data_IF_085009594267
#
_entry.id   IF_085009594267
#
_cell.length_a   1.000
_cell.length_b   1.000
_cell.length_c   1.000
_cell.angle_alpha   90.00
_cell.angle_beta   90.00
_cell.angle_gamma   90.00
#
_symmetry.space_group_name_H-M   'P 1'
#
loop_
_entity.id
_entity.type
_entity.pdbx_description
1 polymer ?
#
# COMPACT_ATOMS: atom_id res chain seq x y z
N UNK A 1 53.10 -18.21 44.72
CA UNK A 1 52.99 -19.13 46.02
C UNK A 1 52.12 -17.78 47.14
N UNK A 2 51.68 -18.72 47.40
CA UNK A 2 50.91 -17.75 49.24
C UNK A 2 49.71 -16.85 49.17
N UNK A 3 48.52 -16.55 49.59
CA UNK A 3 47.78 -15.86 49.47
C UNK A 3 47.77 -14.87 51.10
N UNK A 4 47.53 -14.47 51.81
CA UNK A 4 45.63 -13.67 51.48
C UNK A 4 46.12 -12.13 51.97
N UNK A 5 45.10 -11.36 52.53
CA UNK A 5 43.82 -11.40 53.59
C UNK A 5 42.82 -10.17 52.93
N UNK A 6 41.58 -10.21 52.05
CA UNK A 6 40.64 -10.22 52.77
C UNK A 6 40.08 -8.55 53.68
N UNK A 7 39.31 -7.75 52.98
CA UNK A 7 38.62 -7.33 53.21
C UNK A 7 36.74 -6.96 52.91
N UNK A 8 35.45 -7.27 53.30
CA UNK A 8 34.25 -7.07 53.44
C UNK A 8 33.61 -6.04 52.76
N UNK A 9 32.32 -5.80 51.33
CA UNK A 9 31.58 -4.99 51.43
C UNK A 9 30.41 -4.55 52.15
N UNK A 10 29.74 -3.41 52.19
CA UNK A 10 28.03 -3.55 53.54
C UNK A 10 27.16 -4.32 52.51
N UNK A 11 26.35 -4.29 53.43
CA UNK A 11 25.02 -5.03 53.21
C UNK A 11 23.98 -4.17 51.91
N UNK A 12 23.18 -4.54 51.44
CA UNK A 12 22.78 -4.55 50.19
C UNK A 12 20.82 -3.85 50.47
N UNK A 13 19.78 -3.39 50.16
CA UNK A 13 18.45 -3.11 50.26
C UNK A 13 17.83 -4.34 50.36
N UNK A 14 16.42 -4.30 50.68
CA UNK A 14 15.62 -5.65 50.67
C UNK A 14 14.76 -6.27 49.55
N UNK A 15 15.00 -7.29 49.38
CA UNK A 15 13.73 -7.95 48.61
C UNK A 15 12.68 -7.39 48.46
N UNK A 16 12.15 -6.93 46.78
CA UNK A 16 10.74 -6.97 46.43
C UNK A 16 10.38 -8.68 45.85
N UNK A 17 8.91 -8.74 46.20
CA UNK A 17 8.54 -10.47 45.23
C UNK A 17 8.46 -10.18 43.89
N UNK A 18 9.07 -11.23 42.89
CA UNK A 18 8.98 -11.15 41.85
C UNK A 18 7.57 -12.04 40.95
N UNK A 19 7.48 -11.32 39.80
CA UNK A 19 5.94 -11.78 38.78
C UNK A 19 6.36 -12.77 38.22
N UNK A 20 5.53 -13.89 37.70
CA UNK A 20 6.07 -15.28 36.71
C UNK A 20 6.20 -14.19 35.27
N UNK A 21 7.43 -14.58 35.03
CA UNK A 21 7.98 -14.33 33.68
C UNK A 21 7.42 -15.39 32.45
N UNK A 22 6.76 -14.97 31.05
CA UNK A 22 5.89 -16.35 30.36
C UNK A 22 7.40 -17.19 29.86
N UNK A 23 6.84 -18.39 29.74
CA UNK A 23 8.22 -19.34 29.18
C UNK A 23 8.78 -19.14 27.99
N UNK A 24 9.93 -19.50 28.04
CA UNK A 24 11.07 -19.17 27.01
C UNK A 24 10.78 -19.88 25.75
N UNK A 25 11.36 -19.38 24.24
CA UNK A 25 10.88 -20.57 23.00
C UNK A 25 12.54 -21.04 22.88
N UNK A 26 12.57 -22.12 22.87
CA UNK A 26 13.86 -23.05 22.22
C UNK A 26 15.19 -22.23 21.41
N UNK A 27 16.36 -21.79 21.60
CA UNK A 27 17.10 -21.38 20.68
C UNK A 27 17.76 -23.05 19.93
N UNK A 28 17.53 -22.70 18.42
CA UNK A 28 17.95 -22.98 17.47
C UNK A 28 19.51 -22.74 17.49
N UNK A 29 20.98 -23.45 17.33
CA UNK A 29 22.08 -23.17 16.88
C UNK A 29 22.02 -23.39 15.39
N UNK A 30 22.97 -22.58 14.41
CA UNK A 30 23.48 -22.89 13.22
C UNK A 30 24.63 -22.07 13.50
N UNK A 31 25.59 -22.88 12.93
CA UNK A 31 27.11 -22.33 13.45
C UNK A 31 27.60 -21.74 12.20
N UNK A 32 28.63 -20.46 12.24
CA UNK A 32 29.12 -19.83 11.41
C UNK A 32 30.11 -20.59 10.66
N UNK A 33 30.35 -20.21 9.32
CA UNK A 33 31.40 -20.71 8.57
C UNK A 33 31.53 -19.77 7.54
N UNK A 34 32.98 -19.46 7.23
CA UNK A 34 33.07 -18.35 6.06
C UNK A 34 33.67 -18.64 4.95
N UNK A 35 33.18 -18.20 3.90
CA UNK A 35 33.62 -18.43 2.32
C UNK A 35 33.49 -17.42 1.66
N UNK A 36 34.72 -17.06 1.15
CA UNK A 36 34.66 -15.93 0.14
C UNK A 36 33.99 -16.38 -1.37
N UNK A 37 33.83 -15.02 -2.13
CA UNK A 37 32.90 -14.58 -3.06
C UNK A 37 32.64 -15.47 -4.12
N UNK A 38 31.60 -16.35 -5.01
CA UNK A 38 30.94 -15.95 -6.18
C UNK A 38 29.76 -15.05 -6.49
N UNK A 39 29.64 -14.20 -7.64
CA UNK A 39 28.90 -13.86 -8.45
C UNK A 39 27.63 -15.10 -8.65
N UNK A 40 26.46 -14.20 -8.34
CA UNK A 40 25.09 -14.70 -9.24
C UNK A 40 23.92 -13.73 -8.69
N UNK A 41 23.07 -13.74 -9.66
CA UNK A 41 21.94 -12.90 -9.73
C UNK A 41 20.77 -13.00 -9.40
N UNK A 42 20.14 -11.92 -8.14
CA UNK A 42 19.51 -12.07 -7.35
C UNK A 42 17.78 -12.16 -8.17
N UNK A 43 17.10 -13.62 -8.21
CA UNK A 43 15.85 -13.74 -8.33
C UNK A 43 14.80 -13.63 -7.10
N UNK A 44 14.06 -12.53 -6.61
CA UNK A 44 13.11 -13.27 -6.02
C UNK A 44 12.62 -14.72 -5.74
N UNK A 45 12.77 -15.23 -4.55
CA UNK A 45 12.07 -16.58 -4.29
C UNK A 45 12.66 -17.61 -4.38
N UNK A 46 12.37 -18.74 -3.64
CA UNK A 46 13.11 -19.93 -3.60
C UNK A 46 12.66 -20.94 -4.68
N UNK A 47 12.82 -21.74 -5.59
CA UNK A 47 12.84 -22.87 -6.61
C UNK A 47 11.91 -23.99 -5.77
N UNK A 48 10.58 -23.62 -6.65
CA UNK A 48 9.89 -24.66 -6.67
C UNK A 48 9.64 -26.40 -7.33
N UNK A 49 10.32 -26.84 -6.01
CA UNK A 49 10.45 -28.25 -5.99
C UNK A 49 9.21 -28.63 -5.10
N UNK A 50 8.75 -29.95 -5.29
CA UNK A 50 7.35 -30.84 -4.82
C UNK A 50 7.80 -31.36 -2.80
N UNK A 51 7.45 -30.69 -2.43
CA UNK A 51 8.00 -31.66 -0.80
C UNK A 51 7.66 -32.72 -1.21
N UNK A 52 8.10 -33.87 -0.16
CA UNK A 52 7.55 -35.47 -0.65
C UNK A 52 6.85 -35.84 0.64
N UNK A 53 5.85 -35.86 1.11
CA UNK A 53 5.18 -36.82 2.20
C UNK A 53 5.95 -37.76 2.90
N UNK A 54 6.55 -37.32 4.62
CA UNK A 54 7.38 -38.71 5.23
C UNK A 54 5.96 -39.67 5.74
N UNK A 55 6.23 -40.81 5.86
CA UNK A 55 5.13 -41.95 6.10
C UNK A 55 4.48 -41.42 7.20
N UNK A 56 3.43 -41.77 7.23
CA UNK A 56 2.79 -41.91 8.94
C UNK A 56 2.53 -42.92 9.56
N UNK A 57 2.18 -43.11 10.80
CA UNK A 57 2.66 -44.22 11.64
C UNK A 57 0.84 -44.78 11.75
N UNK A 58 1.31 -46.33 11.75
CA UNK A 58 0.35 -47.13 11.58
C UNK A 58 -0.26 -47.32 12.74
N UNK A 59 -1.98 -47.61 12.40
CA UNK A 59 -3.08 -47.66 13.32
C UNK A 59 -3.95 -47.04 13.97
N UNK A 60 -4.82 -46.51 13.38
CA UNK A 60 -6.20 -45.85 13.95
C UNK A 60 -7.41 -46.28 13.40
N UNK A 61 -8.37 -47.06 13.44
CA UNK A 61 -8.88 -47.32 13.01
C UNK A 61 -10.31 -45.91 13.15
N UNK A 62 -11.28 -46.15 12.07
CA UNK A 62 -12.23 -44.96 11.62
C UNK A 62 -13.48 -46.05 12.51
N UNK A 63 -14.14 -44.74 13.33
CA UNK A 63 -15.71 -44.91 13.48
C UNK A 63 -16.96 -45.07 12.88
N UNK A 64 -17.89 -45.89 13.20
CA UNK A 64 -18.94 -46.34 11.93
C UNK A 64 -19.20 -44.85 11.70
N UNK A 65 -20.64 -44.70 10.52
CA UNK A 65 -21.07 -43.71 9.91
C UNK A 65 -22.22 -43.65 10.47
N UNK A 66 -23.56 -42.54 11.10
CA UNK A 66 -24.54 -42.64 11.43
C UNK A 66 -25.65 -42.74 10.38
N UNK A 67 -26.71 -42.72 10.50
CA UNK A 67 -27.91 -43.18 9.25
C UNK A 67 -27.96 -41.90 8.61
N UNK A 68 -28.91 -42.42 7.32
CA UNK A 68 -28.93 -40.97 6.60
C UNK A 68 -30.45 -40.73 6.81
N UNK A 69 -30.77 -39.34 7.42
CA UNK A 69 -31.93 -39.14 7.30
C UNK A 69 -32.57 -38.61 5.93
N UNK A 70 -33.81 -38.81 5.66
CA UNK A 70 -34.63 -38.47 4.21
C UNK A 70 -35.52 -37.07 4.63
N UNK A 71 -35.29 -36.44 3.88
CA UNK A 71 -35.34 -34.92 3.83
C UNK A 71 -36.64 -34.76 2.82
N UNK A 72 -37.74 -34.73 3.38
CA UNK A 72 -38.95 -34.35 2.86
C UNK A 72 -39.49 -32.92 2.62
N UNK A 73 -38.77 -31.98 3.30
CA UNK A 73 -39.50 -30.91 3.50
C UNK A 73 -38.92 -29.66 2.51
N UNK A 74 -38.05 -30.13 1.36
CA UNK A 74 -37.03 -29.76 0.31
C UNK A 74 -37.92 -29.21 -0.49
N UNK A 75 -39.34 -29.87 -1.04
CA UNK A 75 -39.70 -29.44 -2.21
C UNK A 75 -41.00 -28.64 -1.79
N UNK A 76 -41.61 -28.55 -1.00
CA UNK A 76 -42.93 -27.27 -1.18
C UNK A 76 -41.89 -25.90 -1.24
N UNK A 77 -40.80 -25.89 -0.60
CA UNK A 77 -40.52 -24.43 -0.97
C UNK A 77 -39.88 -23.82 -1.92
N UNK A 78 -39.73 -24.90 -3.10
CA UNK A 78 -39.34 -24.29 -4.38
C UNK A 78 -40.70 -24.23 -5.06
N UNK A 79 -41.50 -24.56 -4.72
CA UNK A 79 -43.24 -24.27 -5.75
C UNK A 79 -43.24 -23.00 -5.58
N UNK A 80 -43.63 -22.37 -4.50
CA UNK A 80 -44.16 -20.94 -4.42
C UNK A 80 -42.69 -19.88 -5.24
N UNK A 81 -41.40 -20.06 -4.95
CA UNK A 81 -40.68 -19.27 -5.66
C UNK A 81 -40.50 -19.30 -6.83
N UNK A 82 -40.86 -20.54 -7.79
CA UNK A 82 -41.19 -20.76 -9.21
C UNK A 82 -42.59 -19.87 -9.51
N UNK A 83 -43.54 -19.60 -9.03
CA UNK A 83 -44.56 -18.95 -9.70
C UNK A 83 -45.12 -17.86 -9.58
N UNK A 84 -44.37 -17.07 -8.03
CA UNK A 84 -43.31 -15.69 -7.91
C UNK A 84 -42.40 -15.19 -8.94
N UNK A 85 -41.90 -15.97 -9.65
CA UNK A 85 -40.92 -15.44 -10.97
C UNK A 85 -41.55 -15.40 -11.69
N UNK A 86 -42.08 -16.45 -12.58
CA UNK A 86 -42.92 -16.04 -13.61
C UNK A 86 -43.99 -15.35 -13.85
N UNK A 87 -44.75 -14.74 -12.39
CA UNK A 87 -45.71 -13.92 -12.80
C UNK A 87 -44.84 -12.10 -12.61
N UNK A 88 -43.83 -12.32 -12.13
CA UNK A 88 -42.57 -10.91 -12.54
C UNK A 88 -42.52 -10.60 -13.88
N UNK A 89 -42.05 -12.28 -14.44
CA UNK A 89 -41.49 -12.21 -15.82
C UNK A 89 -42.25 -11.48 -16.80
N UNK A 90 -43.90 -12.32 -16.53
CA UNK A 90 -44.77 -11.83 -17.02
C UNK A 90 -44.97 -10.15 -17.20
N UNK A 91 -45.44 -9.98 -16.49
CA UNK A 91 -45.28 -8.09 -15.81
C UNK A 91 -44.25 -7.14 -16.60
N UNK A 92 -43.23 -7.53 -16.61
CA UNK A 92 -41.81 -7.01 -17.37
C UNK A 92 -41.55 -7.12 -18.82
N UNK A 93 -42.47 -7.98 -19.57
CA UNK A 93 -42.83 -8.67 -20.87
C UNK A 93 -43.68 -7.53 -21.28
N UNK A 94 -44.87 -7.43 -20.15
CA UNK A 94 -46.44 -6.49 -20.87
C UNK A 94 -45.95 -4.82 -21.09
N UNK A 95 -45.12 -4.61 -19.85
CA UNK A 95 -44.57 -3.10 -20.29
C UNK A 95 -43.72 -2.82 -21.21
N UNK A 96 -42.55 -3.43 -21.45
CA UNK A 96 -41.92 -4.02 -22.30
C UNK A 96 -42.69 -3.69 -24.06
N UNK A 97 -43.84 -4.24 -24.06
CA UNK A 97 -44.61 -4.72 -24.99
C UNK A 97 -45.80 -3.17 -25.64
N UNK A 98 -46.02 -2.41 -24.32
CA UNK A 98 -46.23 -1.15 -24.70
C UNK A 98 -46.25 -0.10 -24.84
N UNK A 99 -44.66 -0.30 -24.90
CA UNK A 99 -43.69 1.01 -25.29
C UNK A 99 -43.35 0.89 -26.69
N UNK A 100 -43.89 1.03 -27.91
CA UNK A 100 -43.51 1.48 -29.25
C UNK A 100 -44.56 2.28 -29.56
N UNK A 101 -44.36 3.91 -29.72
CA UNK A 101 -45.13 4.68 -30.78
C UNK A 101 -43.88 5.84 -31.00
N UNK A 102 -43.67 6.12 -32.54
CA UNK A 102 -42.88 6.89 -33.04
C UNK A 102 -41.71 6.04 -33.60
N UNK A 103 -41.16 6.11 -34.64
CA UNK A 103 -41.44 6.88 -35.76
C UNK A 103 -40.10 7.56 -36.18
N UNK A 104 -39.23 6.77 -37.35
CA UNK A 104 -39.00 7.64 -38.54
C UNK A 104 -38.21 7.01 -39.50
N UNK A 105 -37.47 7.88 -40.34
CA UNK A 105 -37.30 6.91 -41.73
C UNK A 105 -35.61 6.75 -41.77
N UNK A 106 -35.31 5.80 -43.01
CA UNK A 106 -33.87 5.84 -42.66
C UNK A 106 -33.01 6.52 -43.84
N UNK A 107 -32.00 7.11 -43.56
CA UNK A 107 -31.22 7.74 -44.59
C UNK A 107 -29.87 7.35 -45.48
N UNK A 108 -29.84 6.73 -46.60
CA UNK A 108 -28.42 5.79 -47.09
C UNK A 108 -27.17 6.78 -46.67
N UNK A 109 -26.10 5.37 -46.51
CA UNK A 109 -25.16 5.40 -46.57
C UNK A 109 -24.46 4.87 -47.52
N UNK A 110 -23.33 5.59 -48.23
CA UNK A 110 -22.42 5.63 -49.09
C UNK A 110 -21.33 5.19 -48.62
N UNK A 111 -20.04 4.76 -48.54
CA UNK A 111 -18.85 4.82 -47.96
C UNK A 111 -17.91 5.81 -49.17
N UNK A 112 -16.86 6.38 -48.66
CA UNK A 112 -15.74 7.05 -49.33
C UNK A 112 -14.75 7.10 -48.59
N UNK A 113 -13.73 6.38 -49.08
CA UNK A 113 -12.42 6.78 -48.93
C UNK A 113 -11.77 8.32 -49.82
N UNK A 114 -10.54 8.71 -49.38
CA UNK A 114 -9.64 8.23 -48.78
C UNK A 114 -8.36 10.01 -48.53
N UNK A 115 -7.69 10.22 -48.24
CA UNK A 115 -6.42 9.41 -47.88
C UNK A 115 -5.55 9.87 -46.84
N UNK A 116 -4.25 8.92 -46.40
CA UNK A 116 -3.84 9.15 -45.04
C UNK A 116 -2.73 10.79 -45.39
N UNK A 117 -2.31 11.19 -44.49
CA UNK A 117 -1.78 12.20 -44.28
C UNK A 117 -0.57 12.14 -43.67
N UNK A 118 0.30 12.77 -43.75
CA UNK A 118 2.50 12.56 -42.78
C UNK A 118 2.15 13.47 -41.72
N UNK A 119 2.67 13.50 -40.80
CA UNK A 119 3.32 14.01 -39.63
C UNK A 119 4.30 14.78 -39.71
N UNK A 120 3.92 16.05 -39.64
CA UNK A 120 4.78 17.55 -39.67
C UNK A 120 5.42 17.40 -38.23
N UNK A 121 7.12 17.20 -38.15
CA UNK A 121 7.27 17.33 -36.63
C UNK A 121 7.27 19.08 -35.74
N UNK A 122 7.52 19.23 -34.66
CA UNK A 122 7.10 20.58 -34.21
C UNK A 122 8.55 21.36 -34.68
N UNK A 123 8.75 22.57 -33.91
CA UNK A 123 9.67 23.53 -34.28
C UNK A 123 10.76 23.43 -32.70
N UNK A 124 11.61 23.71 -33.06
CA UNK A 124 12.87 23.33 -31.87
C UNK A 124 12.85 24.97 -31.66
N UNK A 125 12.98 24.98 -30.27
CA UNK A 125 13.08 26.82 -29.60
C UNK A 125 14.10 27.35 -29.67
N UNK A 126 14.56 28.04 -30.68
CA UNK A 126 15.67 28.88 -30.38
C UNK A 126 15.76 29.90 -29.14
N UNK A 127 16.67 29.70 -28.70
CA UNK A 127 17.21 30.91 -27.56
C UNK A 127 18.21 31.91 -27.78
N UNK A 128 17.79 33.42 -27.90
CA UNK A 128 18.30 34.40 -28.10
C UNK A 128 17.80 35.36 -26.68
N UNK A 129 18.91 35.77 -25.69
CA UNK A 129 18.99 36.01 -24.45
C UNK A 129 19.19 37.97 -25.02
N UNK A 130 17.80 39.13 -25.54
CA UNK A 130 17.93 40.10 -25.96
C UNK A 130 18.06 41.09 -23.61
N UNK A 131 18.97 41.54 -23.71
CA UNK A 131 19.40 42.22 -22.49
C UNK A 131 18.74 43.41 -22.79
N UNK A 132 17.41 44.91 -22.24
CA UNK A 132 17.53 45.78 -22.26
C UNK A 132 16.93 46.37 -20.98
N UNK A 133 17.53 46.84 -20.45
CA UNK A 133 17.34 47.97 -19.47
C UNK A 133 15.80 48.54 -19.23
N UNK A 134 15.22 48.96 -18.71
CA UNK A 134 14.34 50.07 -18.67
C UNK A 134 14.53 50.94 -17.36
N UNK A 135 14.95 52.38 -17.42
CA UNK A 135 14.57 52.75 -16.70
C UNK A 135 13.53 54.19 -16.14
N UNK A 136 12.90 53.65 -15.57
CA UNK A 136 11.99 54.82 -15.06
C UNK A 136 11.45 54.71 -13.44
N UNK A 137 11.40 56.16 -13.52
CA UNK A 137 11.59 56.37 -11.76
C UNK A 137 9.89 56.86 -11.14
N UNK A 138 9.44 56.15 -10.07
CA UNK A 138 8.07 56.33 -9.29
C UNK A 138 7.75 57.82 -9.19
N UNK A 139 6.37 58.03 -9.39
CA UNK A 139 5.84 59.23 -9.08
C UNK A 139 5.94 59.77 -7.54
N UNK A 140 5.96 61.21 -7.42
CA UNK A 140 5.80 61.59 -6.34
C UNK A 140 4.73 61.66 -5.29
N UNK A 141 4.21 61.04 -4.34
CA UNK A 141 3.19 61.26 -3.54
C UNK A 141 3.46 62.03 -2.60
N UNK A 142 2.40 62.80 -2.23
CA UNK A 142 2.24 64.34 -1.07
C UNK A 142 1.96 63.91 -0.05
N UNK A 143 2.67 63.85 1.68
CA UNK A 143 1.64 63.33 2.41
C UNK A 143 0.88 64.38 3.05
N UNK A 144 -0.46 64.04 3.21
CA UNK A 144 -1.33 64.52 3.99
C UNK A 144 -1.30 64.31 5.71
N UNK A 145 -0.98 64.97 6.02
CA UNK A 145 -0.62 65.17 7.71
C UNK A 145 -2.00 64.80 8.34
N UNK A 146 -2.49 64.12 8.28
CA UNK A 146 -3.69 64.15 9.33
C UNK A 146 -3.33 63.60 10.81
N UNK A 147 -3.91 64.03 12.04
CA UNK A 147 -3.17 64.10 13.00
C UNK A 147 -3.96 63.02 14.17
N UNK A 148 -3.31 61.61 14.38
CA UNK A 148 -4.29 60.73 14.72
C UNK A 148 -4.71 61.12 16.41
N UNK A 149 -5.75 60.80 16.75
CA UNK A 149 -6.02 61.33 18.07
C UNK A 149 -5.83 59.80 19.03
N UNK A 150 -5.41 60.04 20.26
CA UNK A 150 -4.36 58.74 20.97
C UNK A 150 -5.21 58.22 21.51
N UNK A 151 -5.75 56.85 20.90
CA UNK A 151 -6.57 55.32 21.87
C UNK A 151 -5.42 54.93 22.55
N UNK A 152 -5.52 54.47 23.48
CA UNK A 152 -5.20 54.17 24.31
C UNK A 152 -5.20 52.49 24.04
N UNK A 153 -3.94 52.05 24.02
CA UNK A 153 -3.74 50.34 23.95
C UNK A 153 -4.28 49.78 24.93
N UNK A 154 -5.53 49.04 24.82
CA UNK A 154 -6.02 47.82 25.46
C UNK A 154 -5.14 46.53 24.92
N UNK A 155 -4.08 46.36 25.45
CA UNK A 155 -3.22 44.73 25.57
C UNK A 155 -3.98 43.58 25.95
N UNK A 156 -5.11 43.61 24.98
CA UNK A 156 -5.15 41.40 25.53
C UNK A 156 -4.10 41.03 25.21
N UNK A 157 -3.81 39.98 26.01
CA UNK A 157 -2.93 39.39 25.67
C UNK A 157 -2.97 38.28 24.62
N UNK A 158 -2.61 38.75 23.28
CA UNK A 158 -2.31 37.43 22.14
C UNK A 158 -1.40 36.26 22.50
N UNK A 159 -2.34 35.16 22.71
CA UNK A 159 -1.21 34.29 22.93
C UNK A 159 -0.49 33.71 21.61
N UNK A 160 0.38 33.78 21.88
CA UNK A 160 1.87 33.19 20.79
C UNK A 160 0.84 32.31 19.55
N UNK A 161 1.34 32.00 18.43
CA UNK A 161 0.70 30.54 17.88
C UNK A 161 1.12 29.62 17.85
N UNK A 162 0.10 28.85 17.91
CA UNK A 162 1.29 27.41 18.41
C UNK A 162 2.32 26.94 17.95
N UNK A 163 3.41 26.36 18.44
CA UNK A 163 5.13 26.21 17.77
C UNK A 163 4.53 24.76 16.23
N UNK A 164 4.80 25.20 15.76
CA UNK A 164 4.99 23.96 14.29
C UNK A 164 5.64 23.02 14.84
N UNK A 165 4.66 21.72 14.66
CA UNK A 165 5.43 20.72 15.17
C UNK A 165 6.67 20.04 14.55
N UNK A 166 7.37 19.90 15.78
CA UNK A 166 8.64 19.05 15.03
C UNK A 166 8.84 18.13 14.31
N UNK A 167 9.76 17.45 13.80
CA UNK A 167 9.62 15.87 12.95
C UNK A 167 9.63 14.62 13.62
N UNK A 168 9.81 15.06 14.87
CA UNK A 168 9.05 13.21 16.21
C UNK A 168 7.56 13.95 16.40
N UNK A 169 7.15 15.03 16.66
CA UNK A 169 5.78 15.32 16.73
C UNK A 169 4.66 15.04 14.76
N UNK A 170 5.56 15.05 14.18
CA UNK A 170 5.00 14.94 13.33
C UNK A 170 4.95 13.44 12.86
N UNK A 171 5.88 12.61 12.84
CA UNK A 171 5.63 11.29 12.64
C UNK A 171 5.35 10.34 14.08
N UNK A 172 4.87 10.44 14.63
CA UNK A 172 3.60 9.87 16.33
C UNK A 172 2.47 10.72 16.16
N UNK A 173 1.84 11.78 15.74
CA UNK A 173 0.94 12.95 16.60
C UNK A 173 -0.03 13.38 14.96
N UNK A 174 0.73 12.84 13.92
CA UNK A 174 -0.11 13.68 12.87
C UNK A 174 -1.69 13.79 12.73
N UNK A 175 -2.21 14.21 12.04
CA UNK A 175 -3.70 14.27 11.71
C UNK A 175 -4.24 13.13 11.10
N UNK A 176 -3.11 12.83 10.09
CA UNK A 176 -3.61 11.38 9.42
C UNK A 176 -4.05 10.34 10.01
N UNK A 177 -3.53 10.30 11.23
CA UNK A 177 -3.79 9.17 12.35
C UNK A 177 -4.99 9.14 13.09
N UNK A 178 -5.68 10.37 12.75
CA UNK A 178 -7.30 10.48 13.17
C UNK A 178 -8.32 10.64 11.97
N UNK A 179 -8.21 10.34 11.03
CA UNK A 179 -9.28 10.78 10.25
C UNK A 179 -10.43 9.18 10.37
N UNK A 180 -10.08 8.11 11.33
CA UNK A 180 -10.76 7.31 11.48
C UNK A 180 -10.94 6.13 10.26
N UNK A 181 -12.32 5.25 10.32
CA UNK A 181 -12.60 4.35 9.41
C UNK A 181 -12.15 4.91 7.98
N UNK A 182 -11.78 4.11 7.17
CA UNK A 182 -11.89 4.17 5.53
C UNK A 182 -13.03 3.43 5.20
N UNK A 183 -14.00 4.25 4.90
CA UNK A 183 -15.23 3.76 3.46
C UNK A 183 -14.98 3.05 2.69
N UNK A 184 -15.02 2.42 2.32
CA UNK A 184 -15.18 1.32 0.90
C UNK A 184 -15.31 2.81 -0.55
N UNK A 185 -14.43 2.29 -1.35
CA UNK A 185 -14.46 3.45 -2.57
C UNK A 185 -15.52 2.77 -3.45
N UNK A 186 -15.96 1.44 -3.51
CA UNK A 186 -16.52 0.52 -4.64
C UNK A 186 -15.65 0.85 -5.45
N UNK A 187 -14.60 0.24 -5.40
CA UNK A 187 -13.37 -0.25 -6.09
C UNK A 187 -13.66 -1.46 -6.38
N UNK A 188 -13.66 -1.51 -7.78
CA UNK A 188 -14.12 -2.62 -8.93
C UNK A 188 -12.16 -3.12 -9.51
N UNK A 189 -12.27 -4.94 -9.41
CA UNK A 189 -11.30 -4.64 -10.07
C UNK A 189 -10.79 -4.68 -11.48
N UNK A 190 -9.89 -4.33 -12.37
CA UNK A 190 -9.73 -4.38 -13.67
C UNK A 190 -10.12 -5.62 -14.76
N UNK A 191 -10.08 -5.17 -15.54
CA UNK A 191 -10.35 -6.48 -16.65
C UNK A 191 -8.93 -6.71 -17.38
N UNK A 192 -7.98 -6.11 -16.73
CA UNK A 192 -6.52 -6.08 -17.46
C UNK A 192 -5.79 -7.12 -17.16
N UNK A 193 -5.26 -8.33 -17.95
CA UNK A 193 -4.92 -8.99 -18.04
C UNK A 193 -3.22 -8.78 -17.53
N UNK A 194 -2.38 -9.49 -16.85
CA UNK A 194 -1.01 -9.28 -16.81
C UNK A 194 -0.27 -10.33 -17.70
N UNK A 195 -0.91 -10.31 -18.94
CA UNK A 195 -0.05 -10.86 -19.93
C UNK A 195 1.04 -10.07 -21.04
N UNK A 196 0.66 -8.70 -20.67
CA UNK A 196 2.29 -7.39 -21.47
C UNK A 196 1.49 -6.20 -21.00
N UNK A 197 2.53 -5.27 -21.39
CA UNK A 197 2.24 -3.95 -20.60
C UNK A 197 1.17 -2.90 -20.26
N UNK A 198 0.49 -2.86 -22.02
CA UNK A 198 -0.66 -1.84 -22.10
C UNK A 198 -1.97 -2.59 -20.86
N UNK A 199 -1.96 -4.40 -21.05
CA UNK A 199 -3.45 -4.46 -20.34
C UNK A 199 -2.69 -4.93 -18.87
N UNK A 200 -1.58 -4.91 -18.52
CA UNK A 200 -1.04 -4.73 -16.92
C UNK A 200 -0.88 -3.18 -16.69
N UNK A 201 -0.95 -1.90 -17.04
CA UNK A 201 -1.04 -0.75 -16.82
C UNK A 201 -2.67 -0.23 -17.07
N UNK A 202 -3.18 -0.99 -17.43
CA UNK A 202 -5.00 -0.97 -17.68
C UNK A 202 -5.44 -1.67 -15.80
N UNK A 203 -4.53 -2.37 -15.39
CA UNK A 203 -4.73 -2.89 -14.44
C UNK A 203 -4.46 -2.26 -13.29
N UNK A 204 -3.14 -1.54 -13.10
CA UNK A 204 -2.77 -0.62 -12.07
C UNK A 204 -2.80 0.68 -11.83
N UNK A 205 -3.76 1.00 -13.27
CA UNK A 205 -3.87 2.36 -13.47
C UNK A 205 -5.45 2.16 -12.98
N UNK A 206 -6.25 1.59 -13.38
CA UNK A 206 -7.22 1.13 -12.28
C UNK A 206 -7.25 0.83 -11.19
N UNK A 207 -6.53 0.53 -10.52
CA UNK A 207 -6.27 0.44 -9.27
C UNK A 207 -5.71 1.74 -8.80
N UNK A 208 -4.61 2.23 -8.97
CA UNK A 208 -4.91 4.03 -8.94
C UNK A 208 -5.78 5.18 -8.38
N UNK A 209 -6.67 4.79 -9.73
CA UNK A 209 -8.08 5.16 -9.73
C UNK A 209 -9.00 5.01 -8.73
N UNK A 210 -8.79 3.72 -7.60
CA UNK A 210 -9.57 3.46 -6.91
C UNK A 210 -8.63 3.47 -5.12
N UNK A 211 -7.53 3.79 -5.00
CA UNK A 211 -7.22 4.13 -4.48
C UNK A 211 -7.34 5.83 -4.11
N UNK A 212 -6.70 6.71 -4.85
CA UNK A 212 -7.14 8.12 -5.41
C UNK A 212 -8.60 8.77 -4.67
N UNK A 213 -9.96 7.77 -5.49
CA UNK A 213 -10.68 8.07 -5.12
C UNK A 213 -11.10 7.47 -3.16
N UNK A 214 -10.59 6.49 -2.81
CA UNK A 214 -10.64 5.96 -1.30
C UNK A 214 -10.18 7.23 -0.65
N UNK A 215 -8.84 7.82 -0.78
CA UNK A 215 -8.36 8.31 -0.32
C UNK A 215 -8.32 10.22 -0.07
N UNK A 216 -9.36 10.77 -1.36
CA UNK A 216 -9.36 11.57 -1.34
C UNK A 216 -9.80 12.51 -0.22
N UNK A 217 -10.88 12.05 0.17
CA UNK A 217 -11.70 12.13 1.13
C UNK A 217 -11.39 12.47 2.95
N UNK A 218 -11.12 11.48 2.85
CA UNK A 218 -9.87 11.04 4.27
C UNK A 218 -9.08 11.59 4.73
N UNK A 219 -8.01 12.08 3.66
CA UNK A 219 -7.03 12.77 3.72
C UNK A 219 -7.37 14.49 4.04
N UNK A 220 -8.34 14.84 3.26
CA UNK A 220 -8.63 16.26 2.99
C UNK A 220 -9.40 16.31 5.03
N UNK A 221 -9.84 15.20 5.45
CA UNK A 221 -9.88 15.58 6.99
C UNK A 221 -9.12 15.16 7.89
N UNK A 222 -7.88 14.93 7.73
CA UNK A 222 -6.76 14.80 8.40
C UNK A 222 -6.47 16.26 8.38
N UNK A 223 -6.58 17.30 7.88
CA UNK A 223 -6.30 18.79 7.42
C UNK A 223 -5.07 18.67 6.36
N UNK A 224 -4.83 17.69 5.72
CA UNK A 224 -3.71 17.46 4.37
C UNK A 224 -4.34 17.84 3.10
N UNK A 225 -3.50 18.20 2.69
CA UNK A 225 -3.73 18.74 1.39
C UNK A 225 -3.34 17.48 0.09
N UNK A 226 -4.92 16.75 0.16
CA UNK A 226 -4.83 15.14 -1.05
C UNK A 226 -4.28 16.08 -2.27
N UNK A 227 -3.53 15.71 -3.10
CA UNK A 227 -2.78 15.44 -4.16
C UNK A 227 -2.84 14.01 -4.21
N UNK A 228 -2.95 13.43 -5.95
CA UNK A 228 -2.81 12.22 -6.41
C UNK A 228 -1.46 12.31 -6.77
N UNK A 229 -0.91 10.54 -6.58
CA UNK A 229 0.79 10.33 -7.18
C UNK A 229 0.57 10.59 -8.43
N UNK A 230 1.82 10.48 -9.29
CA UNK A 230 1.75 10.30 -10.76
C UNK A 230 2.53 8.46 -11.05
N UNK A 231 2.25 8.37 -12.06
CA UNK A 231 2.10 6.81 -12.28
C UNK A 231 3.01 6.54 -13.15
N UNK A 232 3.77 5.67 -13.38
CA UNK A 232 4.99 5.15 -14.40
C UNK A 232 5.00 3.27 -14.23
N UNK A 233 4.51 2.77 -14.86
CA UNK A 233 4.51 1.51 -15.43
C UNK A 233 5.66 0.94 -16.23
N UNK A 234 6.63 0.04 -15.68
CA UNK A 234 7.91 0.22 -15.93
C UNK A 234 7.64 -1.32 -16.82
N UNK A 235 8.67 -1.60 -17.82
CA UNK A 235 8.67 -2.45 -18.80
C UNK A 235 10.45 -3.33 -18.60
N UNK A 236 10.37 -3.48 -17.15
CA UNK A 236 11.51 -3.83 -16.48
C UNK A 236 12.11 -2.47 -16.25
N UNK A 237 13.42 -2.38 -16.11
CA UNK A 237 14.27 -0.76 -15.75
C UNK A 237 13.78 0.47 -16.46
N UNK A 238 13.31 0.98 -15.06
CA UNK A 238 13.38 2.53 -15.41
C UNK A 238 15.17 3.21 -15.49
N UNK A 239 15.00 3.95 -16.13
CA UNK A 239 16.24 4.73 -16.23
C UNK A 239 16.41 5.78 -15.10
N UNK A 240 17.34 6.79 -15.29
CA UNK A 240 17.63 7.82 -13.90
C UNK A 240 16.45 8.41 -13.46
N UNK A 241 15.79 8.18 -12.47
CA UNK A 241 14.91 9.23 -11.79
C UNK A 241 15.07 9.96 -10.58
N UNK A 242 14.70 10.93 -10.99
CA UNK A 242 14.84 12.17 -9.15
C UNK A 242 14.93 11.85 -8.02
N UNK A 243 14.55 10.12 -7.91
CA UNK A 243 14.99 9.63 -6.62
C UNK A 243 16.35 8.81 -7.10
N UNK A 244 17.09 8.92 -7.78
CA UNK A 244 18.05 7.75 -8.44
C UNK A 244 17.65 6.98 -9.30
N UNK A 245 18.76 6.36 -10.58
CA UNK A 245 17.88 5.79 -11.12
C UNK A 245 19.56 4.66 -11.28
N UNK A 246 19.38 3.57 -11.88
CA UNK A 246 20.04 2.28 -12.12
C UNK A 246 20.01 1.17 -11.98
N UNK A 247 18.89 0.28 -12.88
CA UNK A 247 18.07 -0.66 -12.86
C UNK A 247 17.59 -1.22 -11.80
N UNK A 248 16.61 -0.19 -11.72
CA UNK A 248 15.41 -0.54 -10.41
C UNK A 248 14.55 -1.73 -11.10
N UNK A 249 14.93 -2.75 -10.56
CA UNK A 249 14.00 -3.98 -11.11
C UNK A 249 12.73 -4.03 -10.75
N UNK A 250 12.15 -2.80 -9.08
CA UNK A 250 11.26 -3.25 -8.20
C UNK A 250 10.32 -1.87 -8.27
N UNK A 251 9.46 -1.97 -7.83
CA UNK A 251 8.50 -1.24 -7.71
C UNK A 251 8.69 -0.27 -6.38
N UNK A 252 8.69 1.15 -6.70
CA UNK A 252 9.28 2.25 -5.85
C UNK A 252 8.26 3.56 -5.72
N UNK A 253 8.01 4.03 -4.51
CA UNK A 253 7.57 5.70 -4.57
C UNK A 253 8.67 6.72 -4.54
N UNK A 254 8.87 7.57 -5.67
CA UNK A 254 9.78 8.67 -5.45
C UNK A 254 9.12 9.48 -5.16
N UNK A 255 9.41 10.29 -3.57
CA UNK A 255 9.13 11.58 -3.32
C UNK A 255 9.60 12.52 -3.95
N UNK A 256 10.86 13.15 -4.98
CA UNK A 256 11.12 14.04 -5.30
C UNK A 256 10.09 14.47 -6.53
N UNK A 257 9.09 13.71 -7.37
CA UNK A 257 8.40 14.21 -8.16
C UNK A 257 7.07 13.13 -7.49
N UNK A 258 6.79 12.40 -6.52
CA UNK A 258 5.36 12.09 -6.12
C UNK A 258 4.85 10.99 -6.86
N UNK A 259 6.05 10.33 -7.50
CA UNK A 259 5.37 9.46 -8.94
C UNK A 259 5.88 7.65 -8.17
N UNK A 260 4.72 7.06 -8.18
CA UNK A 260 4.50 5.57 -7.63
C UNK A 260 5.17 5.02 -9.58
N UNK A 261 6.57 4.29 -8.97
CA UNK A 261 6.98 3.42 -10.62
C UNK A 261 6.76 1.69 -10.43
N UNK A 262 5.95 1.61 -11.02
CA UNK A 262 5.43 -0.69 -10.57
C UNK A 262 6.21 -1.18 -11.66
N UNK A 263 7.13 -1.91 -11.23
CA UNK A 263 7.26 -2.54 -12.04
C UNK A 263 6.14 -3.79 -12.72
N UNK A 264 5.81 -4.09 -13.83
CA UNK A 264 4.75 -5.06 -14.35
C UNK A 264 5.39 -6.41 -14.98
N UNK A 265 6.64 -5.84 -15.17
CA UNK A 265 7.88 -7.09 -16.42
C UNK A 265 7.50 -8.74 -15.67
N UNK A 266 7.84 -8.40 -14.27
CA UNK A 266 7.83 -9.81 -12.96
C UNK A 266 6.23 -10.38 -13.10
N UNK A 267 5.44 -9.45 -12.89
CA UNK A 267 3.86 -9.98 -13.33
C UNK A 267 3.72 -10.69 -14.29
N UNK A 268 3.99 -10.06 -15.40
CA UNK A 268 3.85 -10.49 -16.46
C UNK A 268 4.79 -11.68 -16.96
N UNK A 269 5.91 -11.72 -16.30
CA UNK A 269 6.63 -13.08 -17.02
C UNK A 269 6.19 -14.22 -15.61
N UNK A 270 5.88 -14.08 -15.24
CA UNK A 270 5.03 -15.61 -14.15
C UNK A 270 3.47 -15.71 -14.53
N UNK A 271 3.06 -14.61 -14.87
CA UNK A 271 1.09 -14.83 -15.67
C UNK A 271 1.64 -15.87 -16.78
N UNK A 272 2.85 -15.18 -17.64
CA UNK A 272 2.82 -15.94 -19.07
C UNK A 272 3.28 -17.34 -18.79
N UNK A 273 4.50 -17.49 -17.77
CA UNK A 273 4.38 -18.75 -17.46
C UNK A 273 3.34 -19.49 -16.75
N UNK A 274 2.64 -19.16 -16.44
CA UNK A 274 1.25 -19.68 -15.34
C UNK A 274 0.90 -20.86 -16.43
N UNK A 275 0.98 -21.08 -17.63
CA UNK A 275 0.14 -21.90 -18.48
C UNK A 275 0.74 -23.66 -18.51
N UNK A 276 2.13 -22.98 -17.86
CA UNK A 276 2.79 -24.26 -17.33
C UNK A 276 2.86 -25.05 -16.75
N UNK A 277 1.90 -24.95 -15.69
CA UNK A 277 1.46 -25.43 -14.19
C UNK A 277 0.01 -25.84 -14.20
N UNK A 278 0.10 -26.75 -13.86
CA UNK A 278 -1.36 -27.60 -12.97
C UNK A 278 -2.41 -26.46 -12.33
N UNK A 279 -1.89 -25.58 -11.62
CA UNK A 279 -2.31 -24.63 -10.27
C UNK A 279 -2.25 -22.98 -11.29
N UNK A 280 -2.28 -23.38 -12.85
CA UNK A 280 -2.71 -21.62 -12.93
C UNK A 280 -3.35 -20.86 -12.90
N UNK A 281 -4.53 -21.08 -12.55
CA UNK A 281 -5.32 -20.04 -11.81
C UNK A 281 -5.11 -19.49 -10.40
N UNK A 282 -4.46 -20.32 -9.88
CA UNK A 282 -3.76 -19.61 -8.60
C UNK A 282 -2.30 -19.11 -8.91
N UNK A 283 -1.44 -19.19 -9.33
CA UNK A 283 -0.59 -18.25 -10.41
C UNK A 283 -1.00 -16.99 -10.19
N UNK A 284 -1.81 -17.14 -11.48
CA UNK A 284 -3.08 -15.78 -12.07
C UNK A 284 -3.46 -14.92 -10.69
N UNK A 285 -3.95 -15.40 -9.71
CA UNK A 285 -4.79 -14.80 -8.20
C UNK A 285 -3.30 -14.19 -7.64
N UNK A 286 -2.69 -14.94 -7.69
CA UNK A 286 -1.25 -14.64 -6.87
C UNK A 286 -0.31 -13.21 -7.22
N UNK A 287 -0.29 -13.33 -8.71
CA UNK A 287 0.46 -12.16 -9.38
C UNK A 287 -0.52 -11.21 -9.73
N UNK A 288 -2.21 -11.15 -9.39
CA UNK A 288 -3.15 -10.22 -9.36
C UNK A 288 -2.83 -9.56 -7.73
N UNK A 289 -2.94 -10.24 -6.63
CA UNK A 289 -2.83 -10.06 -5.66
C UNK A 289 -1.20 -9.44 -5.09
N UNK A 290 -0.10 -9.45 -5.80
CA UNK A 290 1.16 -9.08 -5.82
C UNK A 290 1.06 -7.69 -6.66
N UNK A 291 0.68 -7.66 -7.30
CA UNK A 291 0.87 -5.77 -7.73
C UNK A 291 -0.37 -5.29 -7.15
N UNK A 292 -1.88 -6.18 -6.37
CA UNK A 292 -2.46 -5.27 -5.47
C UNK A 292 -1.75 -4.54 -4.22
N UNK A 293 -0.87 -5.78 -3.96
CA UNK A 293 -0.63 -5.20 -2.38
C UNK A 293 0.85 -4.31 -2.87
N UNK A 294 1.60 -4.50 -3.56
CA UNK A 294 2.41 -3.20 -4.19
C UNK A 294 2.21 -2.18 -4.10
N UNK A 295 1.05 -2.01 -5.75
CA UNK A 295 0.63 -0.62 -5.50
C UNK A 295 0.46 0.19 -4.25
N UNK A 296 -0.78 -0.96 -3.62
CA UNK A 296 -1.17 -0.08 -2.24
C UNK A 296 -0.09 0.26 -1.22
N UNK A 297 1.24 -0.40 -1.37
CA UNK A 297 2.34 -0.04 -0.58
C UNK A 297 2.73 1.24 -0.91
N UNK A 298 3.14 1.15 -2.45
CA UNK A 298 3.58 2.44 -2.89
C UNK A 298 2.75 3.41 -2.38
N UNK A 299 1.43 3.42 -2.64
CA UNK A 299 0.13 4.46 -2.55
C UNK A 299 0.48 4.80 -0.87
N UNK A 300 0.70 3.86 0.27
CA UNK A 300 1.18 4.11 1.29
C UNK A 300 2.21 5.09 1.76
N UNK A 301 3.05 4.91 1.37
CA UNK A 301 4.12 5.81 0.63
C UNK A 301 3.75 7.19 0.16
N UNK A 302 2.91 7.42 -0.29
CA UNK A 302 2.63 8.62 -1.05
C UNK A 302 1.14 9.40 0.02
N UNK A 303 0.99 8.57 1.03
CA UNK A 303 0.51 9.19 2.19
C UNK A 303 1.05 9.61 2.58
N UNK A 304 1.82 9.14 3.38
CA UNK A 304 3.34 9.92 4.18
C UNK A 304 3.84 10.72 3.48
N UNK A 305 3.67 10.94 2.51
CA UNK A 305 4.46 12.23 1.66
C UNK A 305 3.66 13.45 2.00
N UNK A 306 2.31 12.89 1.55
CA UNK A 306 1.72 13.89 1.29
C UNK A 306 1.07 14.62 3.10
N UNK A 307 0.90 13.75 3.60
CA UNK A 307 0.47 13.93 5.28
C UNK A 307 2.35 14.35 6.17
N UNK A 308 3.47 14.64 5.27
CA UNK A 308 4.37 15.41 5.97
C UNK A 308 5.33 14.45 6.64
N UNK A 309 4.61 13.04 6.85
CA UNK A 309 5.73 12.23 7.88
C UNK A 309 6.51 11.58 6.85
N UNK A 310 6.65 11.48 5.85
CA UNK A 310 7.93 10.51 4.78
C UNK A 310 8.92 12.24 4.66
N UNK A 311 8.90 13.22 4.81
CA UNK A 311 9.68 14.09 5.02
C UNK A 311 10.59 14.17 6.36
N UNK A 312 9.69 14.48 7.63
CA UNK A 312 10.32 14.27 8.70
C UNK A 312 10.88 12.55 8.83
N UNK A 313 10.29 11.80 8.32
CA UNK A 313 10.75 10.55 8.50
C UNK A 313 12.62 10.78 7.86
N UNK A 314 13.24 11.32 6.48
CA UNK A 314 14.13 11.41 6.41
C UNK A 314 15.01 12.48 7.09
N UNK A 315 14.56 13.46 7.69
CA UNK A 315 15.02 14.57 8.56
C UNK A 315 15.50 13.51 9.73
N UNK A 316 14.78 12.67 10.84
CA UNK A 316 15.07 11.88 11.79
C UNK A 316 16.19 11.07 11.36
N UNK A 317 16.14 10.89 9.85
CA UNK A 317 16.92 9.73 9.98
C UNK A 317 18.20 10.26 9.28
N UNK A 318 18.47 11.53 9.08
CA UNK A 318 19.63 12.07 8.93
C UNK A 318 20.06 12.79 9.90
N UNK A 319 19.72 12.86 11.17
CA UNK A 319 20.08 13.18 12.68
C UNK A 319 20.48 11.96 12.96
N UNK A 320 20.02 11.01 12.83
CA UNK A 320 20.56 9.69 13.13
C UNK A 320 22.08 9.20 13.40
N UNK A 321 23.08 8.65 14.15
CA UNK A 321 24.34 8.47 13.64
C UNK A 321 24.33 6.98 13.95
N UNK A 322 24.15 6.48 14.88
CA UNK A 322 23.21 4.77 14.45
C UNK A 322 23.23 3.98 13.35
N UNK A 323 23.55 3.15 12.84
CA UNK A 323 22.96 2.22 11.52
C UNK A 323 21.66 1.48 12.44
N UNK A 324 21.56 0.88 13.40
CA UNK A 324 20.58 0.13 14.18
C UNK A 324 19.40 0.80 14.19
N UNK A 325 19.56 1.92 14.75
CA UNK A 325 18.53 3.29 15.01
C UNK A 325 18.06 3.41 13.32
N UNK A 326 19.32 3.89 12.44
CA UNK A 326 18.50 3.89 10.77
C UNK A 326 17.47 3.09 10.13
N UNK A 327 18.29 1.93 11.11
CA UNK A 327 17.39 0.41 10.15
C UNK A 327 15.59 0.64 11.12
N UNK A 328 15.84 0.66 12.25
CA UNK A 328 14.68 0.75 12.96
C UNK A 328 13.95 1.79 12.71
N UNK A 329 14.24 3.03 12.46
CA UNK A 329 13.34 4.33 12.00
C UNK A 329 12.75 3.67 10.37
N UNK A 330 13.57 3.13 9.43
CA UNK A 330 13.41 2.05 8.37
C UNK A 330 12.56 1.66 8.22
N UNK A 331 12.22 0.52 9.48
CA UNK A 331 11.35 -0.30 9.40
C UNK A 331 10.21 0.42 9.96
N UNK A 332 10.14 1.13 10.69
CA UNK A 332 8.96 2.11 11.36
C UNK A 332 8.08 2.54 10.05
N UNK A 333 8.62 3.66 9.24
CA UNK A 333 8.26 3.91 7.75
C UNK A 333 7.93 2.59 6.54
N UNK A 334 8.63 1.33 6.71
CA UNK A 334 7.73 -0.06 5.62
C UNK A 334 6.59 -0.45 5.90
N UNK A 335 6.66 -0.71 7.41
CA UNK A 335 5.62 -0.84 8.36
C UNK A 335 4.25 -0.51 8.63
N UNK A 336 4.38 0.62 8.10
CA UNK A 336 3.29 1.59 8.05
C UNK A 336 2.63 1.64 6.32
N UNK A 337 3.91 1.69 5.65
CA UNK A 337 3.32 1.79 4.14
C UNK A 337 2.42 0.67 3.68
N UNK A 338 2.98 -0.54 4.14
CA UNK A 338 2.30 -2.01 4.04
C UNK A 338 0.59 -2.02 4.91
N UNK A 339 0.92 -0.94 6.13
CA UNK A 339 -0.78 -1.20 6.58
C UNK A 339 -1.59 -0.15 6.32
N UNK A 340 -0.92 0.82 5.79
CA UNK A 340 -1.88 1.57 5.05
C UNK A 340 -2.84 1.16 3.53
N UNK A 341 -1.65 0.70 3.01
CA UNK A 341 -1.89 -0.18 2.06
C UNK A 341 -3.21 -1.05 2.39
N UNK A 342 -2.83 -2.25 3.29
CA UNK A 342 -4.10 -2.90 4.02
C UNK A 342 -4.96 -2.87 3.81
N UNK A 343 -5.01 -0.96 4.73
CA UNK A 343 -6.34 -0.61 5.12
C UNK A 343 -7.27 -0.43 3.80
N UNK A 344 -6.37 -0.15 2.93
CA UNK A 344 -7.49 -0.34 1.64
C UNK A 344 -8.07 -0.89 0.99
N UNK A 345 -7.15 -2.52 1.26
CA UNK A 345 -7.42 -3.52 0.88
C UNK A 345 -8.79 -4.35 1.69
N UNK A 346 -8.53 -3.77 2.83
CA UNK A 346 -9.43 -4.07 3.87
C UNK A 346 -10.86 -3.19 4.05
N UNK A 347 -10.70 -1.82 3.48
CA UNK A 347 -11.79 -1.21 3.09
C UNK A 347 -12.86 -1.88 2.42
N UNK A 348 -12.22 -2.45 0.99
CA UNK A 348 -12.77 -2.43 -0.33
C UNK A 348 -13.04 -3.97 -0.78
N UNK A 349 -12.57 -4.63 0.55
CA UNK A 349 -13.39 -6.25 0.64
C UNK A 349 -14.61 -6.67 -0.37
N UNK A 350 -15.56 -5.88 -0.17
CA UNK A 350 -17.00 -6.40 -0.52
C UNK A 350 -17.20 -6.31 -1.91
N UNK A 351 -16.03 -5.21 -2.60
CA UNK A 351 -16.09 -4.72 -4.19
C UNK A 351 -14.75 -5.27 -5.09
N UNK A 352 -13.89 -5.60 -3.87
CA UNK A 352 -12.40 -5.71 -4.72
C UNK A 352 -12.04 -6.81 -4.34
N UNK A 353 -11.72 -8.01 -5.28
CA UNK A 353 -11.50 -9.39 -5.06
C UNK A 353 -10.42 -9.99 -3.94
N UNK A 354 -10.38 -9.42 -2.43
CA UNK A 354 -9.52 -10.03 -1.55
C UNK A 354 -10.23 -11.17 -0.72
N UNK A 355 -10.60 -11.86 -0.94
CA UNK A 355 -11.95 -12.73 -0.68
C UNK A 355 -11.37 -13.83 -1.10
N UNK A 356 -11.83 -15.31 -0.37
CA UNK A 356 -12.01 -16.54 -0.39
C UNK A 356 -10.65 -16.97 -1.01
N UNK A 357 -10.48 -17.18 -2.08
CA UNK A 357 -8.77 -17.69 -3.18
C UNK A 357 -8.02 -16.45 -3.17
N UNK A 358 -8.31 -15.40 -3.33
CA UNK A 358 -7.78 -14.51 -3.46
C UNK A 358 -6.93 -13.84 -2.21
N UNK A 359 -7.97 -14.07 -0.98
CA UNK A 359 -7.35 -13.91 0.37
C UNK A 359 -6.53 -14.41 0.93
N UNK A 360 -6.54 -16.21 0.21
CA UNK A 360 -4.96 -17.18 0.76
C UNK A 360 -3.66 -16.45 0.13
N UNK A 361 -4.23 -15.99 -1.04
CA UNK A 361 -3.12 -15.44 -1.81
C UNK A 361 -2.33 -14.48 -1.54
N UNK A 362 -3.11 -13.42 -0.87
CA UNK A 362 -2.44 -12.49 0.00
C UNK A 362 -2.33 -12.71 1.15
N UNK A 363 -3.01 -13.49 1.96
CA UNK A 363 -2.47 -14.21 3.56
C UNK A 363 -0.93 -14.51 3.38
N UNK A 364 -0.57 -15.29 2.20
CA UNK A 364 0.73 -15.96 2.01
C UNK A 364 1.79 -15.09 1.62
N UNK A 365 1.41 -13.89 0.69
CA UNK A 365 2.21 -12.68 0.40
C UNK A 365 2.68 -12.07 1.42
N UNK A 366 1.99 -11.67 2.54
CA UNK A 366 1.60 -11.19 3.51
C UNK A 366 2.91 -11.80 4.68
N UNK A 367 2.44 -12.84 4.89
CA UNK A 367 3.62 -13.87 5.62
C UNK A 367 4.62 -14.12 5.57
N UNK A 368 4.92 -14.00 3.79
CA UNK A 368 6.27 -14.03 3.09
C UNK A 368 7.03 -13.16 2.79
N UNK A 369 6.83 -12.04 3.33
CA UNK A 369 7.23 -10.26 3.22
C UNK A 369 7.63 -9.96 4.59
N UNK A 370 9.41 -9.70 4.58
CA UNK A 370 9.83 -9.47 5.66
C UNK A 370 11.57 -9.48 5.06
N UNK A 371 11.87 -8.68 6.60
CA UNK A 371 13.50 -8.73 6.67
C UNK A 371 14.30 -10.07 5.95
N UNK A 372 13.63 -11.01 5.73
CA UNK A 372 14.20 -12.32 6.01
C UNK A 372 14.59 -12.96 4.46
N UNK A 373 13.51 -12.02 3.52
CA UNK A 373 14.04 -12.40 2.13
C UNK A 373 14.34 -11.45 1.41
N UNK A 374 14.97 -10.46 2.02
CA UNK A 374 15.46 -8.93 1.37
C UNK A 374 17.26 -8.89 1.68
N UNK A 375 18.41 -8.33 0.60
CA UNK A 375 19.64 -7.70 1.45
C UNK A 375 19.56 -6.37 2.84
N UNK A 376 18.05 -5.95 2.04
CA UNK A 376 17.80 -4.55 3.03
C UNK A 376 16.93 -4.79 4.35
N UNK A 377 17.20 -4.89 5.29
CA UNK A 377 16.46 -5.14 6.31
C UNK A 377 15.71 -4.69 7.02
N UNK A 378 14.77 -3.48 5.95
CA UNK A 378 14.23 -2.34 6.27
C UNK A 378 12.37 -2.78 6.65
N UNK A 379 12.37 -3.96 6.48
CA UNK A 379 10.62 -4.26 6.48
C UNK A 379 10.02 -5.39 7.51
N UNK A 380 11.26 -5.26 8.53
CA UNK A 380 11.01 -6.03 10.14
C UNK A 380 10.67 -7.41 9.67
N UNK A 381 10.57 -7.93 10.79
CA UNK A 381 10.33 -9.70 10.08
C UNK A 381 9.15 -10.09 10.22
N UNK A 382 8.60 -10.55 9.10
CA UNK A 382 7.71 -11.42 8.86
C UNK A 382 6.61 -11.62 9.54
N UNK A 383 6.36 -11.68 10.89
CA UNK A 383 5.68 -11.73 11.78
C UNK A 383 5.37 -10.77 12.42
N UNK A 384 6.34 -9.55 12.11
CA UNK A 384 5.67 -8.31 12.84
C UNK A 384 5.10 -7.42 11.38
N UNK A 385 5.70 -8.10 9.72
CA UNK A 385 5.15 -7.23 8.79
C UNK A 385 3.69 -8.10 8.73
N UNK A 386 3.60 -9.17 9.05
CA UNK A 386 1.97 -9.66 9.13
C UNK A 386 1.52 -9.27 9.93
N UNK A 387 1.57 -8.92 11.40
CA UNK A 387 0.90 -8.14 12.21
C UNK A 387 0.26 -7.07 12.03
N UNK A 388 1.25 -6.07 11.34
CA UNK A 388 1.01 -4.74 10.45
C UNK A 388 -0.42 -4.90 9.50
N UNK A 389 0.35 -5.36 8.72
CA UNK A 389 -0.84 -5.50 7.49
C UNK A 389 -1.72 -6.28 7.63
N UNK A 390 -2.23 -7.42 8.84
CA UNK A 390 -3.09 -7.74 9.08
C UNK A 390 -4.25 -6.75 9.96
N UNK A 391 -3.40 -5.89 10.71
CA UNK A 391 -4.30 -5.18 11.72
C UNK A 391 -4.47 -4.09 10.63
N UNK A 392 -4.08 -3.46 9.60
CA UNK A 392 -4.74 -2.68 8.81
C UNK A 392 -5.62 -3.18 8.25
N UNK A 393 -5.65 -4.63 7.48
CA UNK A 393 -6.65 -5.06 6.89
C UNK A 393 -8.33 -5.38 7.55
N UNK A 394 -7.54 -5.46 8.89
CA UNK A 394 -9.33 -5.99 9.53
C UNK A 394 -9.41 -4.80 10.09
N UNK A 395 -8.81 -4.15 10.57
CA UNK A 395 -9.28 -2.60 11.46
C UNK A 395 -10.02 -1.77 10.32
N UNK A 396 -9.39 -1.32 9.45
CA UNK A 396 -9.13 -0.49 7.91
C UNK A 396 -9.03 0.65 8.15
N UNK A 397 -8.33 1.20 9.91
CA UNK A 397 -8.17 2.41 10.19
C UNK A 397 -6.71 2.78 10.49
N UNK A 398 -6.39 3.57 9.82
CA UNK A 398 -4.81 4.75 10.19
C UNK A 398 -4.67 4.88 11.42
N UNK A 399 -5.28 4.86 12.39
CA UNK A 399 -4.85 4.84 14.05
C UNK A 399 -4.04 3.87 13.96
N UNK A 400 -4.44 3.23 13.78
CA UNK A 400 -4.17 1.56 14.01
C UNK A 400 -2.82 1.27 13.11
N UNK A 401 -2.32 2.32 12.48
CA UNK A 401 -1.31 1.94 11.49
C UNK A 401 0.16 2.88 12.19
N UNK A 402 -0.05 3.30 13.56
CA UNK A 402 0.82 4.23 14.50
C UNK A 402 2.41 3.30 14.49
N UNK A 403 3.33 3.15 13.44
CA UNK A 403 4.40 1.97 13.61
C UNK A 403 5.39 3.12 14.45
N UNK A 404 5.62 4.51 14.58
CA UNK A 404 6.12 5.43 14.98
C UNK A 404 6.10 5.33 16.39
N UNK A 405 5.08 5.46 17.15
CA UNK A 405 4.98 5.47 19.05
C UNK A 405 4.94 3.72 19.15
N UNK A 406 4.99 2.77 18.50
CA UNK A 406 4.88 1.52 18.50
C UNK A 406 6.49 0.51 19.49
N UNK A 407 6.63 -0.02 20.62
CA UNK A 407 8.02 -0.88 20.95
C UNK A 407 8.29 -1.26 19.90
N UNK A 408 9.79 -1.23 20.09
CA UNK A 408 10.78 -2.41 19.00
C UNK A 408 10.50 -4.04 18.48
N UNK A 409 9.95 -4.08 19.77
CA UNK A 409 9.24 -5.92 19.30
C UNK A 409 8.23 -5.67 18.37
N UNK A 410 7.24 -4.68 18.05
CA UNK A 410 6.41 -4.67 17.00
C UNK A 410 7.27 -3.77 16.13
N UNK A 411 8.52 -4.03 15.48
CA UNK A 411 9.13 -3.14 14.56
C UNK A 411 9.96 -4.09 13.87
N UNK A 412 10.69 -4.78 14.76
CA UNK A 412 12.12 -5.71 14.28
C UNK A 412 11.87 -6.74 13.95
#
# INVERSE_FOLDING_TARGET
MSNYQQYGPPQGPPHQPQQPLPPAFPQHQYGQQYGAPQQSGYGWGPQFGPPGMPPGPPGWQRPPRPPKRRNTGLLVSLGMLGVLGVVALVTVIGVALNNKGGGDDPTTSQPNWTPTATPTPPPEPTYYPTSTASTEPPPTVQPTTTRPTPTRPTTRPTTPPPDKPNDRQIVTKDGFYYIGLLPGSNCRESKGRQTAIGPAAVYIGTLKKCLDRNWAAPVRRGRDNFRAPSLVVMNGTVGMTPCGGGSAFRSFYCSTNQTIYMDALTGIRQYNKSSQYTNAAQVRMFVRMATSQTMAHEYGHHLQEISGILPAYYNLRYELTSYDAKLELSRRKELQASCFGAVFMGANRNTYPVTGAARREWNWLVIHSGDEYDTERTHGSRIVHSYWSQRGFNSRNTNLCNTFTSGSSLVR
#
